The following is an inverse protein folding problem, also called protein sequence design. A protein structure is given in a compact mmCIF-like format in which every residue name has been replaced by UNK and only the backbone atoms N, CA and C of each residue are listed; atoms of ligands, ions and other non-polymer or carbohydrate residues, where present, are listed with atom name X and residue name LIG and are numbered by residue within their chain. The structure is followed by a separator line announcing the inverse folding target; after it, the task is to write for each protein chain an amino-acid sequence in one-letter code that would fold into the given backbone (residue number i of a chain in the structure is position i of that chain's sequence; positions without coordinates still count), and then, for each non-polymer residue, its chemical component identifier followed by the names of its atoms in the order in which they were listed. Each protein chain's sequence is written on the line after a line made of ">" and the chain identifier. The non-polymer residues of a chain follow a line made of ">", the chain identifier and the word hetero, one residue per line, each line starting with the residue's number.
data_IF_425178914745
#
_entry.id   IF_425178914745
#
_cell.length_a   1.000
_cell.length_b   1.000
_cell.length_c   1.000
_cell.angle_alpha   90.00
_cell.angle_beta   90.00
_cell.angle_gamma   90.00
#
_symmetry.space_group_name_H-M   'P 1'
#
loop_
_entity.id
_entity.type
_entity.pdbx_description
1 polymer ?
#
# COMPACT_ATOMS: atom_id res chain seq x y z
N UNK A 1 5.10 13.24 13.37
CA UNK A 1 5.61 12.73 12.47
C UNK A 1 5.92 11.14 11.86
N UNK A 2 6.08 10.59 13.04
CA UNK A 2 6.72 9.31 12.90
C UNK A 2 5.74 8.28 12.64
N UNK A 3 4.24 8.19 13.04
CA UNK A 3 3.19 7.56 12.40
C UNK A 3 2.97 8.13 11.34
N UNK A 4 2.97 8.98 10.59
CA UNK A 4 2.97 9.73 8.90
C UNK A 4 3.54 8.60 8.06
N UNK A 5 4.96 8.62 8.37
CA UNK A 5 5.74 7.98 8.08
C UNK A 5 6.09 6.41 7.95
N UNK A 6 5.80 5.88 9.04
CA UNK A 6 5.59 4.70 9.09
C UNK A 6 4.67 3.99 8.32
N UNK A 7 3.30 4.84 8.26
CA UNK A 7 2.07 4.27 7.36
C UNK A 7 2.63 4.67 5.96
N UNK A 8 3.43 5.72 5.39
CA UNK A 8 3.73 5.72 4.38
C UNK A 8 4.59 4.62 3.94
N UNK A 9 5.79 4.31 4.62
CA UNK A 9 6.74 3.01 4.64
C UNK A 9 5.70 1.81 3.96
N UNK A 10 4.89 1.31 4.78
CA UNK A 10 4.07 0.71 4.77
C UNK A 10 3.08 0.71 3.42
N UNK A 11 2.61 1.73 2.98
CA UNK A 11 1.68 1.98 1.98
C UNK A 11 2.89 1.69 0.77
N UNK A 12 4.21 2.26 0.63
CA UNK A 12 5.24 1.92 -0.54
C UNK A 12 5.50 0.61 -0.72
N UNK A 13 5.46 -0.23 0.30
CA UNK A 13 5.93 -1.84 0.43
C UNK A 13 4.58 -2.16 -0.22
N UNK A 14 3.34 -2.24 -0.02
CA UNK A 14 2.29 -2.89 -0.20
C UNK A 14 2.11 -2.54 -1.69
N UNK A 15 2.50 -1.22 -2.27
CA UNK A 15 2.31 -0.94 -3.73
C UNK A 15 3.19 -1.43 -4.38
N UNK A 16 4.28 -1.67 -3.55
CA UNK A 16 5.68 -2.51 -4.76
C UNK A 16 5.13 -3.98 -4.59
N UNK A 17 4.80 -4.55 -4.09
CA UNK A 17 4.34 -5.89 -4.05
C UNK A 17 3.41 -6.30 -4.74
N UNK A 18 2.39 -5.51 -5.38
CA UNK A 18 1.64 -5.92 -6.28
C UNK A 18 2.34 -6.10 -7.83
N UNK A 19 4.13 -5.85 -7.62
CA UNK A 19 4.47 -5.27 -8.90
C UNK A 19 3.47 -4.54 -10.93
N UNK A 20 2.79 -3.91 -9.93
CA UNK A 20 1.91 -3.36 -11.33
C UNK A 20 2.37 -2.21 -11.52
N UNK A 21 2.69 -1.16 -10.92
CA UNK A 21 3.07 -0.10 -10.51
C UNK A 21 4.21 0.79 -9.94
N UNK A 22 5.08 1.87 -10.44
CA UNK A 22 6.44 1.87 -10.03
C UNK A 22 6.10 2.71 -8.78
N UNK A 23 6.60 2.82 -7.89
CA UNK A 23 6.95 3.66 -7.02
C UNK A 23 7.90 3.60 -6.07
N UNK A 24 8.75 4.78 -5.43
CA UNK A 24 9.95 4.74 -5.06
C UNK A 24 10.58 3.55 -3.47
N UNK A 25 11.14 2.64 -3.82
CA UNK A 25 11.43 1.53 -2.82
C UNK A 25 11.79 2.09 -1.78
N UNK A 26 11.02 2.20 -0.25
CA UNK A 26 11.08 2.61 1.13
C UNK A 26 12.61 1.90 1.63
N UNK A 27 13.41 2.51 2.11
CA UNK A 27 14.76 1.95 3.60
C UNK A 27 14.28 2.09 4.65
N UNK A 28 13.83 3.22 5.33
CA UNK A 28 13.38 3.14 6.77
C UNK A 28 12.97 4.50 7.46
N UNK A 29 12.64 4.62 8.22
CA UNK A 29 11.97 5.64 9.06
C UNK A 29 12.87 5.67 10.06
N UNK A 30 13.13 7.24 10.32
CA UNK A 30 14.37 7.70 11.31
C UNK A 30 13.78 8.49 12.48
N UNK A 31 14.11 8.29 13.99
CA UNK A 31 13.72 9.62 14.87
C UNK A 31 14.76 10.69 14.29
N UNK A 32 13.59 12.15 14.40
CA UNK A 32 15.21 13.32 14.72
C UNK A 32 15.00 13.56 15.96
N UNK A 33 16.60 12.93 16.49
CA UNK A 33 16.83 13.67 17.93
C UNK A 33 16.08 14.92 18.29
N UNK A 34 16.01 16.37 17.24
CA UNK A 34 15.55 17.12 17.51
C UNK A 34 13.98 17.57 17.70
N UNK A 35 13.22 16.62 16.95
CA UNK A 35 11.95 16.41 17.01
C UNK A 35 11.61 16.14 15.98
N UNK A 36 10.58 14.97 15.62
CA UNK A 36 9.93 14.91 14.03
C UNK A 36 10.63 13.27 13.85
N UNK A 37 10.19 12.75 12.40
CA UNK A 37 11.15 11.47 12.05
C UNK A 37 11.25 12.06 10.01
N UNK A 38 11.99 11.29 9.90
CA UNK A 38 11.62 11.35 8.20
C UNK A 38 12.16 9.95 8.07
N UNK A 39 11.60 9.49 6.48
CA UNK A 39 11.55 8.41 6.03
C UNK A 39 12.23 8.38 4.34
N UNK A 40 13.44 7.38 4.25
CA UNK A 40 14.65 7.34 3.30
C UNK A 40 13.98 6.55 2.28
N UNK A 41 14.16 7.26 0.99
CA UNK A 41 13.59 5.67 0.30
C UNK A 41 14.31 6.21 -1.19
N UNK A 42 14.30 5.48 -2.29
CA UNK A 42 14.61 5.73 -3.53
C UNK A 42 14.40 6.87 -4.35
N UNK A 43 15.15 7.68 -4.84
CA UNK A 43 15.67 8.73 -5.68
C UNK A 43 15.42 8.57 -7.29
N UNK A 44 14.02 9.06 -7.17
CA UNK A 44 13.43 8.54 -8.54
C UNK A 44 14.28 10.14 -9.66
N UNK A 45 14.64 9.74 -10.35
CA UNK A 45 14.53 10.98 -11.82
C UNK A 45 13.37 10.98 -12.85
N UNK A 46 12.45 11.84 -12.15
CA UNK A 46 11.35 12.06 -12.77
C UNK A 46 11.12 12.73 -13.78
N UNK A 47 10.70 12.26 -14.97
CA UNK A 47 10.24 12.97 -15.94
C UNK A 47 8.81 13.43 -16.60
N UNK A 48 8.43 13.83 -17.62
CA UNK A 48 6.82 13.98 -18.03
C UNK A 48 6.55 12.88 -18.26
N UNK A 49 4.98 12.41 -18.25
CA UNK A 49 4.04 11.70 -18.61
C UNK A 49 3.24 12.00 -19.24
N UNK A 50 3.27 12.60 -20.06
CA UNK A 50 2.43 13.51 -21.14
C UNK A 50 2.06 12.58 -22.03
N UNK A 51 3.01 11.48 -22.47
CA UNK A 51 2.99 10.01 -23.51
C UNK A 51 2.77 8.64 -22.70
N UNK A 52 2.44 8.83 -21.37
CA UNK A 52 2.61 7.55 -20.65
C UNK A 52 1.35 7.28 -19.66
N UNK A 53 0.22 8.83 -19.59
CA UNK A 53 -1.22 8.30 -18.67
C UNK A 53 -2.16 7.43 -19.18
N UNK A 54 -2.02 7.16 -20.25
CA UNK A 54 -2.86 5.63 -20.76
C UNK A 54 -2.44 4.22 -20.11
N UNK A 55 -0.79 4.09 -20.14
CA UNK A 55 0.12 2.73 -19.60
C UNK A 55 -0.60 2.97 -18.36
N UNK A 56 -0.23 4.16 -17.43
CA UNK A 56 -0.49 4.06 -16.07
C UNK A 56 -1.93 4.09 -15.95
N UNK A 57 -2.52 4.04 -16.46
CA UNK A 57 -4.46 4.06 -15.91
C UNK A 57 -4.57 2.54 -15.80
N UNK A 58 -3.86 1.93 -17.14
CA UNK A 58 -3.74 0.36 -17.58
C UNK A 58 -2.96 -0.26 -16.00
N UNK A 59 -2.03 0.22 -16.04
CA UNK A 59 -1.12 -0.64 -14.69
C UNK A 59 -1.88 0.12 -13.17
N UNK A 60 -2.36 1.08 -12.84
CA UNK A 60 -3.50 0.89 -11.99
C UNK A 60 -4.73 0.00 -11.59
N UNK A 61 -5.05 -0.07 -12.96
CA UNK A 61 -6.32 -0.88 -13.02
C UNK A 61 -6.08 -2.48 -12.45
N UNK A 62 -4.83 -2.65 -12.77
CA UNK A 62 -3.95 -3.96 -12.97
C UNK A 62 -4.01 -3.99 -11.30
N UNK A 63 -3.19 -2.63 -10.51
CA UNK A 63 -2.70 -3.34 -9.23
C UNK A 63 -4.32 -3.11 -8.16
N UNK A 64 -5.26 -2.42 -8.55
CA UNK A 64 -6.82 -2.54 -8.26
C UNK A 64 -7.42 -4.04 -8.11
N UNK A 65 -7.10 -4.87 -9.37
CA UNK A 65 -7.43 -5.93 -9.74
C UNK A 65 -6.87 -6.88 -8.40
N UNK A 66 -5.59 -6.93 -8.12
CA UNK A 66 -4.65 -7.79 -7.51
C UNK A 66 -5.20 -8.19 -6.72
N UNK A 67 -5.81 -7.69 -5.48
CA UNK A 67 -6.45 -8.91 -4.81
C UNK A 67 -7.67 -9.73 -5.11
N UNK A 68 -8.32 -9.39 -6.11
CA UNK A 68 -9.10 -10.31 -6.80
C UNK A 68 -8.25 -11.59 -7.38
N UNK A 69 -7.35 -10.89 -7.90
CA UNK A 69 -6.66 -12.64 -8.62
C UNK A 69 -6.08 -13.31 -7.63
N UNK A 70 -5.96 -12.84 -6.07
CA UNK A 70 -5.05 -13.46 -5.12
C UNK A 70 -6.57 -14.69 -4.71
N UNK A 71 -7.67 -13.78 -4.45
CA UNK A 71 -8.68 -14.60 -4.67
C UNK A 71 -9.07 -15.78 -5.07
N UNK A 72 -9.22 -15.65 -6.37
CA UNK A 72 -9.05 -16.90 -7.50
C UNK A 72 -7.86 -18.00 -7.46
N UNK A 73 -6.79 -17.84 -7.32
CA UNK A 73 -5.87 -18.47 -6.93
C UNK A 73 -5.98 -19.13 -6.06
N UNK A 74 -6.55 -18.59 -4.57
CA UNK A 74 -6.63 -20.12 -3.64
C UNK A 74 -7.76 -20.85 -3.65
N UNK A 75 -8.59 -20.98 -4.76
CA UNK A 75 -9.91 -21.74 -5.05
C UNK A 75 -8.99 -23.57 -5.02
N UNK A 76 -7.85 -23.04 -5.71
CA UNK A 76 -7.34 -24.14 -7.00
C UNK A 76 -5.97 -24.93 -6.39
N UNK A 77 -5.61 -24.72 -5.09
CA UNK A 77 -4.49 -25.94 -4.97
C UNK A 77 -4.43 -25.74 -3.46
N UNK A 78 -4.64 -27.53 -3.07
CA UNK A 78 -4.43 -28.17 -1.80
C UNK A 78 -2.81 -28.43 -1.86
N UNK A 79 -1.95 -27.69 -1.08
CA UNK A 79 -0.64 -27.80 -0.97
C UNK A 79 0.45 -26.87 -0.94
N UNK A 80 -0.14 -25.74 -1.56
CA UNK A 80 1.13 -24.82 -0.90
C UNK A 80 1.81 -24.17 -0.26
N UNK A 81 2.97 -24.60 0.01
CA UNK A 81 3.43 -24.46 1.35
C UNK A 81 3.71 -22.38 1.62
N UNK A 82 3.47 -22.25 2.34
CA UNK A 82 3.15 -20.42 2.85
C UNK A 82 4.18 -19.91 2.40
N UNK A 83 5.25 -19.72 0.74
CA UNK A 83 5.71 -19.12 0.21
C UNK A 83 5.81 -17.54 -0.50
N UNK A 84 4.34 -17.18 -0.66
CA UNK A 84 3.75 -16.00 -1.21
C UNK A 84 3.29 -15.03 -0.04
N UNK A 85 3.93 -13.98 0.33
CA UNK A 85 3.59 -12.99 1.38
C UNK A 85 2.56 -12.25 1.08
N UNK A 86 1.64 -12.45 0.29
CA UNK A 86 0.14 -11.38 -0.18
C UNK A 86 -0.97 -12.64 -0.31
N UNK A 87 -1.87 -13.30 1.09
CA UNK A 87 -2.81 -13.48 0.78
C UNK A 87 -4.61 -12.48 0.72
N UNK A 88 -5.35 -13.30 -0.62
CA UNK A 88 -6.10 -12.54 -0.33
C UNK A 88 -7.18 -12.46 0.90
N UNK A 89 -7.62 -10.79 0.81
CA UNK A 89 -8.13 -9.82 1.56
C UNK A 89 -9.91 -9.78 1.59
N UNK A 90 -10.29 -10.54 1.96
CA UNK A 90 -12.23 -10.18 2.39
C UNK A 90 -12.48 -8.48 3.32
N UNK A 91 -11.66 -8.25 3.34
CA UNK A 91 -12.22 -6.86 4.45
C UNK A 91 -11.48 -5.78 4.22
N UNK A 92 -12.18 -4.20 4.31
CA UNK A 92 -11.72 -3.00 4.05
C UNK A 92 -10.92 -2.63 5.37
N UNK A 93 -9.37 -2.41 4.67
CA UNK A 93 -8.55 -2.08 5.70
C UNK A 93 -7.59 -1.89 5.04
N UNK A 94 -6.25 -1.25 6.36
CA UNK A 94 -4.67 -1.76 6.32
C UNK A 94 -4.51 -2.22 7.53
N UNK A 95 -3.00 -2.70 7.27
CA UNK A 95 -2.21 -3.02 8.45
C UNK A 95 -1.67 -1.88 9.53
N UNK A 96 -1.52 -1.05 9.00
CA UNK A 96 -2.11 0.16 9.93
C UNK A 96 -2.23 1.64 9.68
N UNK A 97 -2.23 2.65 10.27
CA UNK A 97 -2.47 3.64 9.84
C UNK A 97 -2.02 4.57 9.06
N UNK A 98 -2.40 5.17 8.07
CA UNK A 98 -1.76 5.87 7.14
C UNK A 98 -2.48 7.54 7.29
N UNK A 99 -2.01 8.33 6.69
CA UNK A 99 -2.49 9.72 6.63
C UNK A 99 -2.64 10.32 5.61
N UNK A 100 -3.42 11.19 5.74
CA UNK A 100 -3.93 12.27 4.29
C UNK A 100 -2.95 13.78 4.93
N UNK A 101 -1.82 13.79 4.28
CA UNK A 101 -1.20 15.13 4.97
C UNK A 101 -1.19 14.56 5.94
N UNK A 102 -1.44 15.86 7.22
CA UNK A 102 -0.94 15.67 8.65
C UNK A 102 -1.74 14.62 9.39
N UNK A 103 -3.36 14.70 8.47
CA UNK A 103 -4.57 14.06 9.00
C UNK A 103 -4.44 12.13 9.16
N UNK A 104 -4.47 11.70 10.36
CA UNK A 104 -4.45 10.15 10.69
C UNK A 104 -6.10 9.73 9.98
N UNK A 105 -5.56 8.53 9.45
CA UNK A 105 -6.86 7.80 9.09
C UNK A 105 -7.09 6.40 9.60
N UNK A 106 -7.98 6.22 9.92
CA UNK A 106 -8.38 4.82 10.90
C UNK A 106 -8.55 3.89 9.84
N UNK A 107 -7.42 2.96 10.12
CA UNK A 107 -7.59 1.52 9.14
C UNK A 107 -7.81 0.39 9.45
N UNK A 108 -8.54 0.22 10.25
CA UNK A 108 -8.84 -1.18 11.42
C UNK A 108 -9.79 -2.02 10.44
N UNK A 109 -9.44 -3.05 10.29
CA UNK A 109 -10.20 -3.78 9.30
C UNK A 109 -11.71 -3.98 9.59
N UNK A 110 -12.53 -3.97 8.73
CA UNK A 110 -13.83 -3.83 9.01
C UNK A 110 -14.90 -4.52 7.21
N UNK A 111 -15.47 -5.36 7.74
CA UNK A 111 -15.98 -6.81 6.82
C UNK A 111 -16.93 -5.62 5.62
N UNK A 112 -17.58 -4.42 6.32
CA UNK A 112 -18.44 -3.89 5.57
C UNK A 112 -17.99 -2.32 5.34
N UNK A 113 -18.04 -1.70 3.91
CA UNK A 113 -17.97 -0.24 3.63
C UNK A 113 -18.31 0.50 4.03
N UNK A 114 -19.48 0.42 4.71
CA UNK A 114 -20.59 1.24 5.15
C UNK A 114 -20.30 2.08 6.61
N UNK A 115 -19.76 1.19 7.54
CA UNK A 115 -19.58 0.96 8.42
C UNK A 115 -19.48 2.52 9.37
N UNK A 116 -20.56 3.10 9.82
CA UNK A 116 -19.88 4.65 10.64
C UNK A 116 -20.51 3.91 12.18
N UNK A 117 -18.32 4.25 12.15
CA UNK A 117 -18.54 4.49 13.46
C UNK A 117 -18.91 5.85 13.94
N UNK A 118 -19.58 5.76 14.99
CA UNK A 118 -20.81 6.81 15.43
C UNK A 118 -19.49 7.49 16.58
N UNK A 119 -19.09 8.48 16.24
CA UNK A 119 -18.20 10.07 16.71
C UNK A 119 -19.09 10.42 18.47
#
# INVERSE_FOLDING_TARGET
>A
ARLMFDGEYESLVAILATEKVKAPKPHCVVDNPAGGAVIVMEYLDMSSLNKHSGTLGIKLARMHRHNIELENKNDGYVGATAETDHQYISKFGFSVNTCCGYLPQENAWEQDWLVRRLM
#
